data_IF_324660444355
#
_entry.id   IF_324660444355
#
_cell.length_a   1.000
_cell.length_b   1.000
_cell.length_c   1.000
_cell.angle_alpha   90.00
_cell.angle_beta   90.00
_cell.angle_gamma   90.00
#
_symmetry.space_group_name_H-M   'P 1'
#
loop_
_entity.id
_entity.type
_entity.pdbx_description
1 polymer ?
#
# COMPACT_ATOMS: atom_id res chain seq x y z
N UNK A 1 9.57 25.35 11.55
CA UNK A 1 9.47 24.07 12.48
C UNK A 1 9.59 23.13 12.01
N UNK A 2 8.27 23.01 11.16
CA UNK A 2 8.16 21.31 10.14
C UNK A 2 9.55 21.47 9.85
N UNK A 3 10.32 22.19 8.57
CA UNK A 3 11.54 21.58 7.96
C UNK A 3 12.25 21.31 8.56
N UNK A 4 12.56 21.89 9.74
CA UNK A 4 13.60 21.43 10.91
C UNK A 4 13.62 19.98 11.57
N UNK A 5 12.35 19.72 11.63
CA UNK A 5 11.79 18.44 12.21
C UNK A 5 12.03 17.36 10.75
N UNK A 6 11.67 17.63 9.51
CA UNK A 6 11.98 16.86 8.31
C UNK A 6 13.68 16.76 8.15
N UNK A 7 14.20 17.86 8.57
CA UNK A 7 15.59 17.73 8.27
C UNK A 7 15.79 16.70 9.33
N UNK A 8 15.73 17.33 10.33
CA UNK A 8 16.20 15.80 11.45
C UNK A 8 15.79 14.62 11.35
N UNK A 9 14.66 14.03 11.01
CA UNK A 9 14.58 12.67 10.66
C UNK A 9 15.36 12.24 9.26
N UNK A 10 15.50 13.26 8.37
CA UNK A 10 16.34 12.64 6.91
C UNK A 10 17.73 12.34 7.73
N UNK A 11 18.40 13.29 8.30
CA UNK A 11 19.84 13.19 9.04
C UNK A 11 19.89 12.57 9.86
N UNK A 12 19.25 12.01 10.94
CA UNK A 12 19.41 11.17 12.04
C UNK A 12 19.12 9.18 12.00
N UNK A 13 17.96 9.32 11.27
CA UNK A 13 17.52 8.18 10.91
C UNK A 13 17.34 7.63 9.37
N UNK A 14 16.84 8.45 8.21
CA UNK A 14 17.06 7.79 7.04
C UNK A 14 18.20 7.68 6.66
N UNK A 15 19.29 8.32 5.81
CA UNK A 15 20.27 8.51 5.62
C UNK A 15 21.54 7.61 6.51
N UNK A 16 21.07 7.24 7.67
CA UNK A 16 21.87 6.19 8.31
C UNK A 16 21.56 4.82 7.88
N UNK A 17 20.02 4.89 8.09
CA UNK A 17 19.93 3.49 7.66
C UNK A 17 19.93 3.35 6.30
N UNK A 18 19.73 4.02 5.16
CA UNK A 18 20.15 3.86 3.82
C UNK A 18 21.73 3.66 3.64
N UNK A 19 22.57 4.55 4.18
CA UNK A 19 24.06 4.12 4.32
C UNK A 19 24.12 2.51 4.82
N UNK A 20 23.78 1.85 6.29
CA UNK A 20 23.69 0.72 6.61
C UNK A 20 22.95 -0.39 5.57
N UNK A 21 22.11 -0.05 5.02
CA UNK A 21 21.67 -0.92 3.65
C UNK A 21 22.08 -0.59 2.38
N UNK A 22 23.25 -0.59 2.17
CA UNK A 22 23.41 0.54 0.46
C UNK A 22 23.31 -0.51 -0.59
N UNK A 23 22.60 -1.60 -0.63
CA UNK A 23 23.10 -2.55 -2.26
C UNK A 23 21.37 -2.10 -3.06
N UNK A 24 21.21 -0.68 -2.85
CA UNK A 24 20.33 -0.34 -4.31
C UNK A 24 20.58 0.99 -5.28
N UNK A 25 20.09 1.40 -6.55
CA UNK A 25 20.30 2.47 -6.79
C UNK A 25 19.04 3.13 -6.81
N UNK A 26 18.57 4.41 -6.59
CA UNK A 26 17.45 4.83 -6.41
C UNK A 26 17.11 5.22 -8.51
N UNK A 27 16.07 5.09 -8.73
CA UNK A 27 15.51 5.23 -10.19
C UNK A 27 14.77 6.16 -10.14
N UNK A 28 14.20 6.52 -9.45
CA UNK A 28 12.68 7.34 -9.65
C UNK A 28 12.45 8.12 -7.99
N UNK A 29 12.19 9.13 -8.04
CA UNK A 29 11.47 9.78 -7.25
C UNK A 29 9.87 10.45 -6.82
N UNK A 30 9.20 10.60 -6.40
CA UNK A 30 7.90 11.30 -6.57
C UNK A 30 7.06 11.05 -7.97
N UNK A 31 7.25 9.86 -8.17
CA UNK A 31 6.70 9.42 -9.65
C UNK A 31 5.46 9.02 -9.49
N UNK A 32 4.69 9.17 -10.37
CA UNK A 32 3.30 8.92 -10.68
C UNK A 32 3.53 7.67 -12.19
N UNK A 33 2.33 6.85 -11.41
CA UNK A 33 2.18 5.66 -12.73
C UNK A 33 0.87 5.75 -12.84
N UNK A 34 0.97 5.20 -14.03
CA UNK A 34 -0.75 4.86 -14.67
C UNK A 34 -0.51 3.59 -15.09
N UNK A 35 -1.52 2.60 -15.08
CA UNK A 35 -2.15 1.41 -15.35
C UNK A 35 -3.13 0.85 -15.81
N UNK A 36 -3.59 0.28 -16.84
CA UNK A 36 -4.36 -0.22 -17.40
C UNK A 36 -5.02 -1.42 -17.09
N UNK A 37 -6.07 -1.59 -15.69
CA UNK A 37 -6.08 -2.56 -14.97
C UNK A 37 -7.72 -3.27 -15.88
N UNK A 38 -7.73 -4.20 -16.27
CA UNK A 38 -8.77 -5.43 -16.56
C UNK A 38 -9.71 -6.37 -15.61
N UNK A 39 -11.19 -5.76 -15.52
CA UNK A 39 -11.68 -6.97 -14.75
C UNK A 39 -12.85 -7.02 -16.34
N UNK A 40 -14.13 -8.09 -15.27
CA UNK A 40 -15.13 -8.17 -16.17
C UNK A 40 -16.35 -8.34 -14.89
N UNK A 41 -17.34 -7.56 -15.03
CA UNK A 41 -18.57 -7.83 -14.52
C UNK A 41 -19.24 -7.92 -15.00
N UNK A 42 -20.48 -8.56 -14.76
CA UNK A 42 -21.59 -9.07 -15.08
C UNK A 42 -21.39 -9.86 -17.33
N UNK A 43 -20.69 -10.49 -17.57
CA UNK A 43 -20.22 -10.26 -18.52
C UNK A 43 -19.70 -9.90 -19.36
N UNK A 44 -19.57 -8.74 -18.70
CA UNK A 44 -18.74 -7.30 -19.48
C UNK A 44 -17.62 -7.04 -19.15
N UNK A 45 -16.26 -6.60 -20.05
CA UNK A 45 -15.10 -6.82 -20.01
C UNK A 45 -14.78 -4.74 -19.87
N UNK A 46 -14.27 -4.49 -18.73
CA UNK A 46 -13.99 -3.01 -18.50
C UNK A 46 -12.88 -3.02 -18.12
N UNK A 47 -12.18 -1.76 -18.27
CA UNK A 47 -10.85 -1.56 -18.29
C UNK A 47 -10.97 0.08 -17.29
N UNK A 48 -10.20 0.29 -16.28
CA UNK A 48 -10.10 1.45 -15.50
C UNK A 48 -8.51 1.60 -15.56
N UNK A 49 -8.57 3.16 -15.61
CA UNK A 49 -6.76 3.82 -15.15
C UNK A 49 -6.68 3.61 -13.45
N UNK A 50 -5.51 2.74 -13.18
CA UNK A 50 -4.84 2.84 -12.06
C UNK A 50 -4.05 4.19 -11.97
N UNK A 51 -4.34 4.81 -10.69
CA UNK A 51 -2.97 5.97 -10.53
C UNK A 51 -2.60 5.60 -9.23
N UNK A 52 -1.56 5.60 -9.32
CA UNK A 52 -0.51 5.98 -7.81
C UNK A 52 0.76 6.82 -8.25
N UNK A 53 1.11 6.95 -6.68
CA UNK A 53 2.45 8.24 -6.96
C UNK A 53 3.32 7.66 -5.69
N UNK A 54 4.22 6.99 -6.22
CA UNK A 54 5.33 6.79 -5.07
C UNK A 54 6.35 7.51 -4.91
N UNK A 55 6.55 7.47 -3.13
CA UNK A 55 7.60 8.43 -2.58
C UNK A 55 9.26 7.90 -3.16
N UNK A 56 9.46 6.91 -3.69
CA UNK A 56 11.06 6.07 -4.23
C UNK A 56 10.39 4.80 -4.43
N UNK A 57 11.33 4.43 -5.90
CA UNK A 57 11.68 2.88 -5.89
C UNK A 57 13.27 2.94 -6.61
N UNK A 58 13.58 1.46 -6.07
CA UNK A 58 14.88 1.39 -6.34
C UNK A 58 15.14 0.59 -6.60
N UNK A 59 16.34 -0.07 -7.35
CA UNK A 59 16.93 -0.89 -7.93
C UNK A 59 17.84 -1.37 -6.96
N UNK A 60 17.59 -3.07 -6.67
CA UNK A 60 18.28 -3.83 -5.59
C UNK A 60 19.20 -4.56 -6.44
N UNK A 61 20.53 -4.79 -5.98
CA UNK A 61 21.55 -6.02 -6.60
C UNK A 61 20.82 -7.11 -6.73
N UNK A 62 20.13 -7.81 -6.37
CA UNK A 62 19.11 -9.02 -6.47
C UNK A 62 18.21 -9.00 -7.70
N UNK A 63 18.20 -8.02 -8.57
CA UNK A 63 17.58 -7.62 -9.60
C UNK A 63 16.05 -7.43 -9.23
N UNK A 64 15.45 -7.33 -7.91
CA UNK A 64 14.28 -6.79 -7.74
C UNK A 64 14.28 -5.61 -7.91
N UNK A 65 13.27 -4.61 -7.80
CA UNK A 65 12.63 -2.90 -7.75
C UNK A 65 12.15 -3.61 -6.30
N UNK A 66 12.14 -2.04 -5.16
CA UNK A 66 11.92 -1.76 -4.01
C UNK A 66 11.07 -0.86 -4.43
N UNK A 67 9.59 -0.32 -3.73
CA UNK A 67 8.92 0.71 -3.63
C UNK A 67 9.06 1.05 -2.12
N UNK A 68 9.08 2.31 -2.03
CA UNK A 68 9.18 2.56 -1.23
C UNK A 68 7.73 3.91 -0.75
N UNK A 69 7.44 4.14 0.44
CA UNK A 69 6.31 5.03 0.90
C UNK A 69 6.68 5.21 2.37
N UNK A 70 7.04 6.91 2.58
CA UNK A 70 7.34 7.32 4.02
C UNK A 70 6.31 7.46 4.98
N UNK A 71 6.53 7.41 5.96
CA UNK A 71 5.32 7.36 6.74
C UNK A 71 6.24 8.06 8.20
N UNK A 72 5.24 9.02 8.66
CA UNK A 72 5.56 9.47 10.13
C UNK A 72 4.71 8.89 11.56
N UNK A 73 3.50 7.97 11.28
CA UNK A 73 3.16 7.81 12.27
C UNK A 73 3.87 6.20 12.80
N UNK A 74 3.06 5.45 13.88
CA UNK A 74 3.28 4.42 14.37
C UNK A 74 3.56 3.12 13.46
N UNK A 75 4.43 2.49 13.39
CA UNK A 75 4.32 1.07 12.27
C UNK A 75 3.51 0.04 12.58
N UNK A 76 2.87 0.34 10.96
CA UNK A 76 2.24 -1.08 11.42
C UNK A 76 2.21 -1.96 10.02
N UNK A 77 2.85 -2.93 9.87
CA UNK A 77 3.05 -3.91 8.91
C UNK A 77 2.76 -4.97 8.97
N UNK A 78 1.87 -5.45 9.96
CA UNK A 78 0.93 -6.82 10.36
C UNK A 78 0.17 -6.57 9.61
N UNK A 79 -0.53 -7.59 8.75
CA UNK A 79 -2.15 -7.83 8.16
C UNK A 79 -2.26 -9.89 8.46
N UNK A 80 -3.46 -9.78 8.12
CA UNK A 80 -3.86 -10.99 8.39
C UNK A 80 -4.13 -12.00 6.83
N UNK A 81 -3.66 -11.80 6.36
CA UNK A 81 -4.31 -12.41 4.97
C UNK A 81 -4.54 -11.22 3.79
N UNK A 82 -4.45 -11.41 2.50
CA UNK A 82 -4.84 -10.48 1.55
C UNK A 82 -6.17 -10.32 1.79
N UNK A 83 -6.86 -11.09 1.75
CA UNK A 83 -8.51 -10.98 2.14
C UNK A 83 -8.80 -9.76 3.17
N UNK A 84 -8.39 -10.02 4.43
CA UNK A 84 -8.53 -9.25 5.19
C UNK A 84 -8.25 -7.21 5.50
N UNK A 85 -7.34 -7.38 4.21
CA UNK A 85 -7.33 -5.96 3.94
C UNK A 85 -8.18 -5.14 3.14
N UNK A 86 -9.18 -6.44 2.88
CA UNK A 86 -10.19 -5.80 2.07
C UNK A 86 -11.63 -5.73 2.40
N UNK A 87 -11.71 -6.82 3.52
CA UNK A 87 -12.92 -7.67 3.79
C UNK A 87 -13.30 -7.21 5.74
N UNK A 88 -12.02 -6.85 5.87
CA UNK A 88 -12.16 -6.34 7.62
C UNK A 88 -12.52 -5.82 8.27
N UNK A 89 -13.03 -5.99 9.57
CA UNK A 89 -13.73 -4.64 10.58
C UNK A 89 -12.97 -3.77 11.13
N UNK A 90 -13.46 -2.78 10.85
CA UNK A 90 -14.11 -1.86 10.10
C UNK A 90 -13.04 -1.93 9.17
N UNK A 91 -13.59 -0.90 7.58
CA UNK A 91 -12.42 -0.67 6.61
C UNK A 91 -12.12 0.71 7.30
N UNK A 92 -12.55 1.33 8.06
CA UNK A 92 -11.69 2.86 8.67
C UNK A 92 -10.69 3.17 9.28
N UNK A 93 -9.72 2.02 9.50
CA UNK A 93 -8.48 2.25 10.08
C UNK A 93 -7.95 2.43 9.13
N UNK A 94 -7.01 3.85 8.78
CA UNK A 94 -6.18 4.37 8.06
C UNK A 94 -4.60 2.81 8.08
N UNK A 95 -5.21 1.79 8.82
CA UNK A 95 -3.45 1.34 8.99
C UNK A 95 -3.49 0.29 7.82
N UNK A 96 -4.55 -0.25 7.43
CA UNK A 96 -4.38 -1.20 6.26
C UNK A 96 -4.41 -0.47 4.62
N UNK A 97 -4.91 0.42 4.77
CA UNK A 97 -4.70 1.63 3.39
C UNK A 97 -3.69 1.56 3.04
N UNK A 98 -2.72 2.01 3.93
CA UNK A 98 -1.08 2.19 3.74
C UNK A 98 -0.26 0.78 2.98
N UNK A 99 -0.87 -0.77 3.31
CA UNK A 99 -0.42 -1.49 2.83
C UNK A 99 -0.96 -1.91 1.97
N UNK A 100 -2.19 -1.68 1.43
CA UNK A 100 -3.21 -1.53 0.29
C UNK A 100 -2.28 -0.61 -0.74
N UNK A 101 -1.95 0.56 -0.55
CA UNK A 101 -1.77 1.38 -1.32
C UNK A 101 -0.33 1.23 -1.91
N UNK A 102 0.25 0.61 -0.68
CA UNK A 102 2.09 0.06 -1.50
C UNK A 102 1.69 -1.30 -2.63
N UNK A 103 0.65 -2.20 -2.34
CA UNK A 103 0.62 -3.27 -2.40
C UNK A 103 0.12 -2.62 -4.26
N UNK A 104 -0.60 -2.07 -4.48
CA UNK A 104 -1.21 -0.82 -5.60
C UNK A 104 0.12 -1.04 -6.39
N UNK A 105 0.74 -0.23 -5.71
CA UNK A 105 1.57 0.50 -5.86
C UNK A 105 2.70 -0.89 -6.52
N UNK A 106 3.39 -1.27 -5.75
CA UNK A 106 3.94 -3.08 -6.23
C UNK A 106 3.44 -4.14 -7.47
N UNK A 107 1.98 -3.92 -7.19
CA UNK A 107 1.18 -4.72 -8.90
C UNK A 107 1.70 -3.38 -10.32
N UNK A 108 1.47 -2.28 -9.86
CA UNK A 108 1.49 -1.10 -10.94
C UNK A 108 3.16 -1.47 -11.64
N UNK A 109 3.66 -1.41 -10.55
CA UNK A 109 5.79 -1.01 -11.46
C UNK A 109 5.98 -2.42 -11.41
N UNK A 110 5.12 -3.92 -10.90
CA UNK A 110 5.96 -5.09 -11.58
C UNK A 110 5.17 -5.05 -12.84
N UNK A 111 4.30 -4.67 -13.34
CA UNK A 111 3.34 -5.06 -14.59
C UNK A 111 4.18 -4.15 -15.58
N UNK A 112 4.44 -2.75 -15.14
CA UNK A 112 5.11 -2.00 -15.77
C UNK A 112 6.57 -2.50 -16.50
N UNK A 113 7.62 -2.70 -15.75
CA UNK A 113 8.50 -3.06 -15.70
C UNK A 113 9.05 -5.24 -15.97
N UNK A 114 7.66 -5.48 -15.93
CA UNK A 114 8.03 -6.90 -15.94
C UNK A 114 8.95 -7.81 -14.64
N UNK A 115 9.06 -6.76 -13.72
CA UNK A 115 9.95 -7.27 -12.60
C UNK A 115 9.26 -7.58 -10.84
N UNK A 116 9.89 -8.19 -10.39
CA UNK A 116 9.35 -8.48 -8.84
C UNK A 116 9.42 -7.18 -8.59
N UNK A 117 8.95 -6.93 -7.64
CA UNK A 117 8.63 -5.71 -6.36
C UNK A 117 8.64 -5.99 -4.87
N UNK A 118 9.82 -5.18 -4.41
CA UNK A 118 9.58 -5.31 -2.86
C UNK A 118 9.20 -4.09 -2.17
N UNK A 119 7.93 -4.80 -1.60
CA UNK A 119 6.61 -3.02 -1.06
C UNK A 119 7.38 -3.04 0.43
N UNK A 120 7.70 -1.85 0.75
CA UNK A 120 8.34 -1.32 1.71
C UNK A 120 7.72 -0.20 2.63
N UNK A 121 7.39 0.16 3.98
CA UNK A 121 7.10 1.58 4.86
C UNK A 121 7.83 1.78 5.40
N UNK A 122 8.45 2.53 5.05
CA UNK A 122 9.45 3.74 5.87
C UNK A 122 8.73 4.48 6.82
N UNK A 123 8.68 4.02 7.91
CA UNK A 123 8.49 4.55 8.81
C UNK A 123 9.38 5.35 10.01
N UNK A 124 9.99 6.55 9.45
CA UNK A 124 11.20 7.48 8.97
C UNK A 124 11.36 7.96 11.39
N UNK A 125 10.38 7.67 12.17
CA UNK A 125 10.79 8.02 13.29
C UNK A 125 11.26 6.75 14.29
N UNK A 126 10.85 5.40 13.21
CA UNK A 126 11.19 3.96 13.78
C UNK A 126 12.59 3.84 14.04
N UNK A 127 13.05 4.23 12.45
CA UNK A 127 14.42 3.75 12.03
C UNK A 127 15.58 3.69 13.05
N UNK A 128 15.15 4.59 14.09
CA UNK A 128 16.21 4.56 15.12
C UNK A 128 16.68 3.24 15.76
N UNK A 129 15.76 2.45 15.90
CA UNK A 129 15.71 1.08 16.28
C UNK A 129 16.45 -0.14 15.86
N UNK A 130 17.56 -0.86 16.54
CA UNK A 130 18.16 -1.79 15.83
C UNK A 130 17.13 -2.92 15.30
N UNK A 131 16.14 -3.02 15.50
CA UNK A 131 15.16 -4.22 15.19
C UNK A 131 14.23 -4.09 14.42
N UNK A 132 14.52 -2.16 13.99
CA UNK A 132 13.27 -2.06 12.46
C UNK A 132 13.29 -2.89 11.43
N UNK A 133 12.31 -3.07 10.96
CA UNK A 133 11.98 -3.82 9.86
C UNK A 133 10.91 -2.87 9.10
N UNK A 134 11.31 -2.43 7.70
CA UNK A 134 9.68 -1.75 6.79
C UNK A 134 8.93 -2.68 6.05
N UNK A 135 9.31 -3.69 6.33
CA UNK A 135 8.87 -5.06 5.65
C UNK A 135 7.52 -5.48 6.03
N UNK A 136 6.35 -6.21 5.38
CA UNK A 136 5.01 -6.58 6.19
C UNK A 136 5.22 -8.05 6.28
N UNK A 137 4.85 -8.43 7.68
CA UNK A 137 4.27 -9.00 8.07
C UNK A 137 3.14 -9.53 7.51
N UNK A 138 2.70 -10.80 6.79
CA UNK A 138 1.51 -11.42 7.29
C UNK A 138 1.37 -12.82 8.04
N UNK A 139 0.32 -12.91 9.04
CA UNK A 139 -0.12 -13.37 9.67
C UNK A 139 -1.06 -14.22 9.47
N UNK A 140 -1.24 -15.92 9.41
CA UNK A 140 -2.19 -16.56 9.29
C UNK A 140 -2.35 -17.58 10.26
N UNK A 141 -3.48 -17.95 10.81
CA UNK A 141 -3.36 -19.15 11.92
C UNK A 141 -2.13 -19.04 12.83
N UNK A 142 -1.58 -17.96 13.48
CA UNK A 142 -0.55 -17.90 14.31
C UNK A 142 0.79 -18.20 13.83
N UNK A 143 1.08 -18.50 12.52
CA UNK A 143 2.56 -18.44 11.49
C UNK A 143 2.34 -16.62 10.69
N UNK A 144 3.58 -16.52 11.11
CA UNK A 144 4.09 -15.02 10.41
C UNK A 144 4.92 -15.25 9.73
N UNK A 145 4.92 -14.44 8.23
CA UNK A 145 6.59 -14.61 7.55
C UNK A 145 6.25 -13.27 6.90
N UNK A 146 7.52 -12.78 6.93
CA UNK A 146 7.57 -11.82 6.20
C UNK A 146 7.56 -11.80 4.80
N UNK A 147 6.69 -10.71 4.12
CA UNK A 147 6.49 -10.77 2.38
C UNK A 147 8.00 -10.06 2.07
N UNK A 148 8.88 -11.05 0.95
CA UNK A 148 10.19 -10.40 0.42
C UNK A 148 9.86 -9.90 -1.26
N UNK A 149 8.43 -10.33 -1.55
CA UNK A 149 8.31 -9.81 -3.18
C UNK A 149 7.01 -10.11 -3.05
N UNK A 150 6.32 -9.10 -4.09
CA UNK A 150 4.85 -8.98 -4.74
C UNK A 150 4.18 -9.80 -5.19
N UNK A 151 5.38 -10.72 -6.09
CA UNK A 151 4.77 -12.01 -6.76
C UNK A 151 4.18 -13.35 -5.79
N UNK A 152 4.70 -13.41 -4.17
CA UNK A 152 4.10 -13.69 -3.40
C UNK A 152 2.38 -13.97 -2.80
N UNK A 153 1.93 -13.06 -3.15
CA UNK A 153 0.69 -12.57 -3.12
C UNK A 153 -0.07 -11.66 -3.92
N UNK A 154 0.58 -11.78 -5.37
CA UNK A 154 -0.10 -10.92 -6.27
C UNK A 154 -1.31 -11.73 -6.73
N UNK A 155 -1.57 -12.78 -6.99
CA UNK A 155 -2.29 -13.38 -7.58
C UNK A 155 -3.88 -13.48 -7.11
N UNK A 156 -3.61 -13.15 -5.15
CA UNK A 156 -4.57 -13.19 -4.35
C UNK A 156 -5.63 -11.53 -4.46
N UNK A 157 -3.97 -10.46 -4.34
CA UNK A 157 -4.21 -9.21 -4.28
C UNK A 157 -4.83 -8.99 -5.31
N UNK A 158 -4.73 -9.44 -6.71
CA UNK A 158 -5.13 -8.95 -7.83
C UNK A 158 -6.84 -9.49 -8.09
N UNK A 159 -7.13 -10.47 -7.53
CA UNK A 159 -8.29 -10.81 -7.53
C UNK A 159 -9.61 -10.06 -6.42
N UNK A 160 -8.65 -9.62 -5.26
CA UNK A 160 -9.47 -9.09 -4.36
C UNK A 160 -9.55 -7.19 -4.73
N UNK A 161 -8.60 -7.11 -5.81
CA UNK A 161 -8.72 -5.71 -6.64
C UNK A 161 -9.77 -5.41 -7.54
N UNK A 162 -9.91 -7.11 -8.48
CA UNK A 162 -10.85 -7.17 -9.36
C UNK A 162 -12.83 -7.41 -8.33
N UNK A 163 -12.55 -7.69 -7.41
CA UNK A 163 -13.44 -8.15 -6.85
C UNK A 163 -14.40 -7.06 -6.09
N UNK A 164 -13.66 -6.22 -5.63
CA UNK A 164 -13.88 -4.60 -5.31
C UNK A 164 -14.14 -3.76 -6.73
N UNK A 165 -13.59 -4.18 -7.07
CA UNK A 165 -14.15 -3.31 -8.60
C UNK A 165 -15.25 -3.94 -9.42
N UNK A 166 -15.43 -5.02 -9.82
CA UNK A 166 -16.69 -5.80 -9.72
C UNK A 166 -17.94 -5.12 -8.71
N UNK A 167 -17.81 -4.94 -7.06
CA UNK A 167 -18.99 -4.97 -6.78
C UNK A 167 -19.26 -3.28 -6.93
N UNK A 168 -17.81 -2.47 -7.15
CA UNK A 168 -17.77 -0.72 -7.69
C UNK A 168 -19.18 -0.30 -8.51
N UNK A 169 -18.64 -1.57 -9.89
CA UNK A 169 -19.32 -1.68 -11.01
C UNK A 169 -20.49 -2.40 -11.29
N UNK A 170 -21.26 -3.12 -10.81
CA UNK A 170 -22.15 -3.41 -10.64
C UNK A 170 -23.25 -3.24 -10.69
N UNK A 171 -24.24 -3.07 -11.15
CA UNK A 171 -25.61 -1.83 -11.09
C UNK A 171 -26.42 -2.54 -10.51
N UNK A 172 -26.59 -3.73 -10.46
CA UNK A 172 -27.45 -4.86 -9.42
C UNK A 172 -27.39 -4.57 -8.13
N UNK A 173 -25.95 -3.50 -7.65
CA UNK A 173 -25.58 -3.14 -6.02
C UNK A 173 -25.51 -1.87 -5.83
N UNK A 174 -26.63 -1.56 -5.53
CA UNK A 174 -26.79 -0.35 -4.56
C UNK A 174 -26.06 0.38 -3.99
N UNK A 175 -25.62 1.84 -3.88
CA UNK A 175 -24.62 2.54 -2.87
C UNK A 175 -25.71 2.57 -1.30
N UNK A 176 -24.79 1.53 -0.52
CA UNK A 176 -25.45 2.38 1.14
C UNK A 176 -24.86 2.87 1.37
N UNK A 177 -25.28 3.45 2.79
CA UNK A 177 -24.58 4.29 3.64
C UNK A 177 -23.50 3.35 4.68
N UNK A 178 -22.59 3.77 4.70
CA UNK A 178 -21.34 2.84 5.19
C UNK A 178 -22.23 2.62 7.43
N UNK A 179 -21.96 1.53 7.64
CA UNK A 179 -22.68 0.98 8.87
C UNK A 179 -21.90 1.74 9.85
N UNK A 180 -20.60 1.87 10.07
CA UNK A 180 -19.82 2.20 10.75
C UNK A 180 -19.76 3.92 10.54
N UNK A 181 -20.44 4.36 11.39
CA UNK A 181 -20.13 5.64 11.66
C UNK A 181 -18.94 6.50 12.27
N UNK A 182 -18.27 5.75 12.60
CA UNK A 182 -16.57 6.17 12.57
C UNK A 182 -15.70 6.47 10.94
N UNK A 183 -16.21 6.17 10.58
CA UNK A 183 -15.50 6.35 8.81
C UNK A 183 -15.94 7.31 8.48
N UNK A 184 -17.48 7.99 8.93
CA UNK A 184 -17.99 9.30 8.45
C UNK A 184 -17.10 10.30 8.92
N UNK A 185 -16.23 10.57 10.24
CA UNK A 185 -15.51 11.44 10.61
C UNK A 185 -14.42 12.41 10.18
N UNK A 186 -13.98 11.71 8.70
CA UNK A 186 -13.56 12.31 7.41
C UNK A 186 -13.93 12.51 6.28
N UNK A 187 -14.94 12.09 5.94
CA UNK A 187 -15.98 11.20 4.72
C UNK A 187 -16.37 12.65 4.29
N UNK A 188 -15.70 13.02 2.88
CA UNK A 188 -16.74 14.22 2.21
C UNK A 188 -17.63 13.78 1.55
N UNK A 189 -18.23 12.68 1.65
CA UNK A 189 -19.98 12.33 1.55
C UNK A 189 -20.90 12.43 3.17
N UNK A 190 -20.21 13.04 3.63
CA UNK A 190 -21.52 13.22 4.99
C UNK A 190 -22.40 13.58 5.34
N UNK A 191 -22.43 15.18 3.86
CA UNK A 191 -23.76 15.96 4.09
C UNK A 191 -24.83 14.90 3.48
N UNK A 192 -24.30 14.74 2.08
CA UNK A 192 -25.16 13.35 1.35
C UNK A 192 -25.97 12.50 2.46
N UNK A 193 -25.33 11.89 3.80
CA UNK A 193 -25.51 10.84 4.24
C UNK A 193 -26.07 11.53 5.36
N UNK A 194 -26.16 12.65 5.96
CA UNK A 194 -27.19 13.50 6.85
C UNK A 194 -26.09 12.82 8.38
N UNK A 195 -24.87 12.62 8.14
CA UNK A 195 -23.88 11.90 9.43
C UNK A 195 -23.32 13.22 9.61
N UNK A 196 -23.42 14.24 10.55
CA UNK A 196 -22.11 15.20 11.06
C UNK A 196 -21.63 14.53 12.65
#
# INVERSE_FOLDING_TARGET
VVQQIVIKYIKNNLLPYDIAHPNFVTLKVEDTFLHPFEFEVNGVKRTVILEGRADRVDSLDNGLLRIIDYKTGKPRLNYSGIESLFHGEPIATKRESNIINTLLYAMMISHEHGKDVRPELYYVGSMVHDDYSPRFVETIERKSRTLEAYSEVAGEFEEEVKSTLREMFDKSIPFRQCEDSSACKHCDYQTICNRK
#
